data_IF_563395786293
#
_entry.id   IF_563395786293
#
_cell.length_a   1.000
_cell.length_b   1.000
_cell.length_c   1.000
_cell.angle_alpha   90.00
_cell.angle_beta   90.00
_cell.angle_gamma   90.00
#
_symmetry.space_group_name_H-M   'P 1'
#
loop_
_entity.id
_entity.type
_entity.pdbx_description
1 polymer ?
#
# COMPACT_ATOMS: atom_id res chain seq x y z
N UNK A 1 -2.53 -6.17 -31.11
CA UNK A 1 -0.94 -6.10 -30.64
C UNK A 1 -0.99 -5.10 -29.96
N UNK A 2 -0.42 -5.46 -28.20
CA UNK A 2 -0.90 -4.44 -27.03
C UNK A 2 0.55 -3.90 -27.31
N UNK A 3 0.66 -2.65 -27.18
CA UNK A 3 2.00 -1.97 -27.30
C UNK A 3 3.07 -2.38 -26.41
N UNK A 4 4.58 -2.84 -27.29
CA UNK A 4 5.56 -2.65 -25.85
C UNK A 4 5.80 -2.54 -24.76
N UNK A 5 5.35 -0.99 -24.42
CA UNK A 5 4.82 -0.08 -23.16
C UNK A 5 4.83 -0.80 -22.09
N UNK A 6 3.76 -1.66 -21.95
CA UNK A 6 3.01 -2.52 -21.35
C UNK A 6 3.62 -3.57 -20.25
N UNK A 7 4.91 -3.60 -20.98
CA UNK A 7 5.94 -4.79 -20.55
C UNK A 7 6.70 -3.69 -19.07
N UNK A 8 6.87 -2.65 -18.68
CA UNK A 8 7.27 -2.18 -18.05
C UNK A 8 6.68 -1.95 -17.22
N UNK A 9 5.47 -2.13 -16.52
CA UNK A 9 4.27 -1.91 -15.60
C UNK A 9 4.53 -3.54 -14.57
N UNK A 10 4.97 -4.38 -14.97
CA UNK A 10 5.37 -5.65 -13.92
C UNK A 10 6.82 -6.04 -14.17
N UNK A 11 7.49 -4.85 -13.93
CA UNK A 11 9.08 -4.92 -13.20
C UNK A 11 9.14 -3.79 -12.24
N UNK A 12 9.86 -4.02 -11.83
CA UNK A 12 10.89 -3.32 -10.73
C UNK A 12 12.23 -3.05 -11.29
N UNK A 13 12.80 -3.55 -12.54
CA UNK A 13 14.02 -3.13 -12.93
C UNK A 13 13.74 -1.67 -13.37
N UNK A 14 14.55 -0.68 -12.66
CA UNK A 14 14.02 0.76 -13.38
C UNK A 14 15.32 1.05 -14.52
N UNK A 15 14.96 2.36 -15.87
CA UNK A 15 15.67 2.04 -17.00
C UNK A 15 17.26 2.83 -16.20
N UNK A 16 17.34 3.40 -15.18
CA UNK A 16 18.65 3.97 -14.53
C UNK A 16 19.27 2.90 -13.51
N UNK A 17 18.61 1.48 -13.85
CA UNK A 17 19.36 0.40 -13.06
C UNK A 17 20.79 -0.20 -14.20
N UNK A 18 21.91 -0.40 -13.79
CA UNK A 18 22.93 -1.58 -14.28
C UNK A 18 22.00 -2.28 -14.77
N UNK A 19 22.71 -2.71 -16.25
CA UNK A 19 22.46 -3.62 -17.49
C UNK A 19 22.20 -5.43 -16.68
N UNK A 20 23.06 -5.27 -15.26
CA UNK A 20 23.43 -6.82 -14.70
C UNK A 20 21.82 -6.77 -13.81
N UNK A 21 21.84 -5.44 -13.45
CA UNK A 21 20.75 -5.53 -11.95
C UNK A 21 19.09 -5.90 -12.37
N UNK A 22 19.15 -5.49 -14.12
CA UNK A 22 17.68 -5.36 -14.80
C UNK A 22 17.89 -6.59 -14.79
N UNK A 23 18.77 -7.53 -15.56
CA UNK A 23 18.66 -8.40 -15.99
C UNK A 23 18.03 -9.65 -14.62
N UNK A 24 19.18 -9.51 -13.61
CA UNK A 24 18.53 -10.47 -12.36
C UNK A 24 17.13 -10.16 -11.91
N UNK A 25 16.52 -9.01 -11.98
CA UNK A 25 15.26 -8.70 -11.81
C UNK A 25 14.31 -9.34 -12.56
N UNK A 26 14.55 -9.09 -13.62
CA UNK A 26 13.66 -9.52 -14.95
C UNK A 26 13.58 -11.58 -14.77
N UNK A 27 15.04 -11.75 -14.66
CA UNK A 27 15.10 -13.67 -14.64
C UNK A 27 14.27 -13.72 -13.50
N UNK A 28 14.42 -13.29 -12.09
CA UNK A 28 13.82 -13.74 -11.04
C UNK A 28 12.27 -13.48 -11.10
N UNK A 29 11.08 -12.47 -11.43
CA UNK A 29 10.22 -11.61 -11.74
C UNK A 29 9.86 -13.02 -12.57
N UNK A 30 10.42 -13.04 -13.69
CA UNK A 30 9.83 -14.30 -14.72
C UNK A 30 9.72 -15.56 -14.19
N UNK A 31 10.64 -16.22 -13.30
CA UNK A 31 10.54 -17.08 -12.66
C UNK A 31 9.56 -17.46 -11.58
N UNK A 32 9.13 -16.11 -11.07
CA UNK A 32 8.51 -16.16 -9.81
C UNK A 32 7.38 -15.73 -9.94
N UNK A 33 6.32 -16.00 -11.16
CA UNK A 33 4.80 -15.95 -11.28
C UNK A 33 4.43 -14.15 -11.28
N UNK A 34 5.21 -13.16 -12.60
CA UNK A 34 5.30 -12.31 -12.83
C UNK A 34 4.57 -12.20 -14.17
N UNK A 35 5.08 -13.57 -15.11
CA UNK A 35 4.03 -13.50 -16.38
C UNK A 35 2.23 -13.69 -16.14
N UNK A 36 1.86 -14.46 -14.73
CA UNK A 36 0.71 -14.89 -14.43
C UNK A 36 -0.10 -13.93 -14.07
N UNK A 37 0.58 -12.82 -13.26
CA UNK A 37 0.11 -11.66 -12.29
C UNK A 37 -0.39 -11.18 -14.19
N UNK A 38 0.28 -10.60 -14.91
CA UNK A 38 0.23 -9.66 -16.10
C UNK A 38 -0.37 -10.44 -16.82
N UNK A 39 -1.00 -11.67 -16.93
CA UNK A 39 -1.66 -12.11 -17.97
C UNK A 39 -3.23 -12.12 -16.79
N UNK A 40 -3.89 -12.06 -15.84
CA UNK A 40 -4.69 -11.53 -15.01
C UNK A 40 -4.50 -10.06 -15.09
N UNK A 41 -3.83 -9.41 -15.02
CA UNK A 41 -3.97 -7.80 -15.61
C UNK A 41 -4.53 -7.57 -17.07
N UNK A 42 -4.39 -8.08 -17.72
CA UNK A 42 -4.65 -8.59 -19.61
C UNK A 42 -6.13 -8.61 -19.58
N UNK A 43 -6.37 -9.72 -18.73
CA UNK A 43 -7.81 -9.90 -19.03
C UNK A 43 -8.80 -9.21 -18.51
N UNK A 44 -8.43 -8.18 -16.84
CA UNK A 44 -8.90 -7.45 -16.43
C UNK A 44 -9.14 -6.16 -17.55
N UNK A 45 -8.49 -5.89 -18.18
CA UNK A 45 -7.78 -4.23 -19.44
C UNK A 45 -9.10 -5.19 -20.34
N UNK A 46 -9.31 -6.39 -20.90
CA UNK A 46 -9.85 -6.83 -21.75
C UNK A 46 -11.77 -6.82 -21.45
N UNK A 47 -11.81 -6.99 -19.95
CA UNK A 47 -13.08 -6.94 -19.32
C UNK A 47 -13.21 -5.30 -19.72
N UNK A 48 -12.82 -4.60 -18.99
CA UNK A 48 -12.62 -3.12 -18.71
C UNK A 48 -12.85 -2.82 -20.44
N UNK A 49 -12.56 -2.63 -21.26
CA UNK A 49 -12.81 -2.42 -22.56
C UNK A 49 -14.03 -3.16 -23.42
N UNK A 50 -14.65 -4.05 -22.52
CA UNK A 50 -15.62 -4.72 -23.31
C UNK A 50 -16.83 -3.88 -22.17
N UNK A 51 -16.72 -3.41 -20.92
CA UNK A 51 -17.59 -2.56 -19.98
C UNK A 51 -17.85 -4.33 -19.08
N UNK A 52 -17.18 -5.15 -19.55
CA UNK A 52 -17.91 -6.29 -18.00
C UNK A 52 -16.82 -6.07 -16.79
N UNK A 53 -16.81 -7.10 -16.19
CA UNK A 53 -16.38 -7.01 -14.75
C UNK A 53 -16.43 -6.12 -13.33
N UNK A 54 -15.80 -5.78 -13.10
CA UNK A 54 -15.86 -5.21 -11.63
C UNK A 54 -16.02 -3.25 -11.86
N UNK A 55 -15.51 -3.53 -13.02
CA UNK A 55 -15.38 -1.65 -13.77
C UNK A 55 -13.92 -1.23 -13.01
N UNK A 56 -13.23 -1.70 -11.87
CA UNK A 56 -12.55 -0.68 -11.04
C UNK A 56 -11.07 -1.83 -10.95
N UNK A 57 -9.78 -1.23 -10.63
CA UNK A 57 -8.73 -2.12 -11.16
C UNK A 57 -8.26 -2.81 -9.52
N UNK A 58 -8.64 -2.55 -8.24
CA UNK A 58 -8.87 -2.45 -7.31
C UNK A 58 -9.85 -4.07 -6.95
N UNK A 59 -11.18 -3.62 -7.18
CA UNK A 59 -11.90 -4.70 -6.89
C UNK A 59 -11.39 -5.67 -7.61
N UNK A 60 -11.24 -5.94 -8.86
CA UNK A 60 -10.84 -6.70 -10.01
C UNK A 60 -9.64 -7.44 -9.30
N UNK A 61 -9.01 -6.78 -8.85
CA UNK A 61 -7.55 -7.36 -8.44
C UNK A 61 -7.67 -8.23 -6.95
N UNK A 62 -8.81 -8.07 -6.38
CA UNK A 62 -9.43 -8.94 -5.01
C UNK A 62 -9.94 -10.07 -5.96
N UNK A 63 -10.64 -9.93 -6.87
CA UNK A 63 -11.61 -11.12 -7.51
C UNK A 63 -10.32 -12.21 -8.42
N UNK A 64 -9.39 -11.18 -9.33
CA UNK A 64 -9.12 -12.33 -9.89
C UNK A 64 -7.51 -13.14 -9.20
N UNK A 65 -7.09 -12.49 -8.26
CA UNK A 65 -6.49 -12.99 -6.93
C UNK A 65 -7.18 -14.16 -6.48
N UNK A 66 -8.37 -14.15 -6.36
CA UNK A 66 -9.03 -14.99 -5.58
C UNK A 66 -9.18 -14.64 -3.99
N UNK A 67 -8.71 -13.28 -3.84
CA UNK A 67 -8.22 -13.47 -2.18
C UNK A 67 -9.70 -13.56 -1.24
N UNK A 68 -10.09 -14.52 -0.32
CA UNK A 68 -10.69 -14.26 0.81
C UNK A 68 -10.55 -13.59 1.70
N UNK A 69 -11.06 -12.15 1.78
CA UNK A 69 -11.01 -11.00 2.62
C UNK A 69 -11.28 -11.24 4.05
N UNK A 70 -10.92 -11.60 5.18
CA UNK A 70 -11.77 -11.57 6.48
C UNK A 70 -11.78 -10.33 7.06
N UNK A 71 -12.72 -9.83 7.31
CA UNK A 71 -12.86 -8.22 8.45
C UNK A 71 -13.94 -8.10 8.09
N UNK A 72 -13.90 -7.61 9.55
CA UNK A 72 -15.46 -7.08 10.15
C UNK A 72 -16.07 -5.78 9.32
N UNK A 73 -16.91 -5.77 8.35
CA UNK A 73 -17.79 -4.99 7.69
C UNK A 73 -18.19 -3.72 8.27
N UNK A 74 -19.01 -4.43 9.34
CA UNK A 74 -19.58 -3.17 10.32
C UNK A 74 -18.63 -2.52 10.69
N UNK A 75 -17.37 -3.02 11.03
CA UNK A 75 -16.67 -1.88 11.45
C UNK A 75 -16.27 -0.97 10.02
N UNK A 76 -15.72 -1.32 9.15
CA UNK A 76 -15.13 -0.32 8.06
C UNK A 76 -16.68 0.68 7.58
N UNK A 77 -17.79 0.41 8.00
CA UNK A 77 -19.01 1.47 7.47
C UNK A 77 -19.14 2.38 8.65
N UNK A 78 -18.78 1.86 9.56
CA UNK A 78 -19.34 2.90 10.34
C UNK A 78 -17.97 4.36 10.65
N UNK A 79 -16.97 3.80 9.63
CA UNK A 79 -15.96 5.33 9.50
C UNK A 79 -16.96 6.29 8.55
N UNK A 80 -16.51 7.44 8.86
CA UNK A 80 -17.15 8.68 8.05
C UNK A 80 -16.96 8.22 6.79
N UNK A 81 -17.83 8.41 6.04
CA UNK A 81 -18.58 8.72 3.93
C UNK A 81 -18.48 9.62 3.80
N UNK A 82 -18.22 10.65 4.63
CA UNK A 82 -17.94 12.01 4.38
C UNK A 82 -17.12 12.71 5.52
N UNK A 83 -16.65 14.12 4.87
CA UNK A 83 -15.58 14.86 5.86
C UNK A 83 -14.19 14.09 5.83
N UNK A 84 -13.13 14.73 6.54
CA UNK A 84 -12.10 14.39 6.48
C UNK A 84 -11.65 12.82 6.96
N UNK A 85 -10.76 12.35 6.61
CA UNK A 85 -10.76 11.01 7.43
C UNK A 85 -9.02 10.40 6.56
N UNK A 86 -8.29 10.13 7.31
CA UNK A 86 -6.97 9.19 7.37
C UNK A 86 -7.33 7.56 7.73
N UNK A 87 -6.97 6.52 7.13
CA UNK A 87 -6.84 5.36 7.26
C UNK A 87 -5.20 5.04 7.21
N UNK A 88 -4.62 4.60 8.50
CA UNK A 88 -3.69 4.04 8.97
C UNK A 88 -3.58 2.50 9.13
N UNK A 89 -2.54 1.87 8.14
CA UNK A 89 -2.25 0.44 8.03
C UNK A 89 -0.87 0.13 8.67
N UNK A 90 -0.50 -0.76 9.03
CA UNK A 90 0.57 -1.57 8.65
C UNK A 90 0.75 -2.56 7.21
N UNK A 91 2.29 -2.68 6.86
CA UNK A 91 2.31 -3.10 5.17
C UNK A 91 3.30 -4.11 5.43
N UNK A 92 2.55 -5.43 5.88
CA UNK A 92 3.23 -6.66 5.61
C UNK A 92 3.65 -7.48 3.97
N UNK A 93 2.55 -6.87 3.30
CA UNK A 93 2.79 -7.59 1.96
C UNK A 93 2.83 -6.58 0.72
N UNK A 94 2.80 -5.24 0.56
CA UNK A 94 3.27 -4.21 0.01
C UNK A 94 2.32 -4.14 -1.26
N UNK A 95 2.72 -4.33 -2.50
CA UNK A 95 1.03 -4.11 -3.70
C UNK A 95 -0.15 -4.51 -2.86
N UNK A 96 -0.04 -5.82 -2.49
CA UNK A 96 -1.59 -6.59 -2.23
C UNK A 96 -1.98 -5.88 -1.11
N UNK A 97 -1.84 -5.54 -0.21
CA UNK A 97 -2.36 -4.52 0.86
C UNK A 97 -2.55 -3.21 0.54
N UNK A 98 -1.81 -1.98 -0.44
CA UNK A 98 -2.52 -1.45 -1.50
C UNK A 98 -3.65 -1.85 -2.02
N UNK A 99 -3.77 -2.86 -2.99
CA UNK A 99 -4.85 -3.61 -3.78
C UNK A 99 -5.84 -3.57 -2.44
N UNK A 100 -5.46 -3.97 -1.69
CA UNK A 100 -7.01 -4.19 -0.61
C UNK A 100 -7.64 -3.21 0.63
N UNK A 101 -6.55 -2.76 0.94
CA UNK A 101 -6.94 -1.38 1.23
C UNK A 101 -7.97 -0.52 0.15
N UNK A 102 -7.45 -0.10 -0.60
CA UNK A 102 -7.80 0.64 -1.94
C UNK A 102 -9.68 0.37 -1.96
N UNK A 103 -9.38 -1.42 -2.37
CA UNK A 103 -11.02 -2.29 -2.18
C UNK A 103 -11.45 -2.03 -0.91
N UNK A 104 -11.07 -1.93 -0.05
CA UNK A 104 -12.12 -1.98 1.78
C UNK A 104 -12.70 0.04 1.34
N UNK A 105 -12.16 0.82 0.69
CA UNK A 105 -12.15 1.95 0.61
C UNK A 105 -12.97 2.62 -0.34
N UNK A 106 -13.46 1.36 -1.36
CA UNK A 106 -14.76 1.52 -2.51
C UNK A 106 -15.81 1.20 -2.39
N UNK A 107 -16.12 0.09 -0.92
CA UNK A 107 -16.80 -0.20 -0.19
C UNK A 107 -17.76 1.18 0.65
N UNK A 108 -16.53 2.09 1.62
CA UNK A 108 -16.72 2.74 1.83
C UNK A 108 -17.40 4.18 1.63
N UNK A 109 -16.34 4.75 0.82
CA UNK A 109 -16.63 6.23 -0.17
C UNK A 109 -15.36 5.97 -1.55
N UNK A 110 -16.01 6.28 -2.65
CA UNK A 110 -14.91 6.54 -3.42
C UNK A 110 -14.08 7.92 -3.62
N UNK A 111 -14.31 8.89 -3.16
CA UNK A 111 -13.30 10.11 -2.90
C UNK A 111 -12.57 9.82 -1.61
N UNK A 112 -11.37 9.01 -2.01
CA UNK A 112 -10.26 8.88 -1.15
C UNK A 112 -8.62 8.58 -2.41
N UNK A 113 -7.55 8.89 -1.47
CA UNK A 113 -6.42 8.70 -2.55
C UNK A 113 -5.03 7.97 -1.57
N UNK A 114 -4.58 7.07 -2.29
CA UNK A 114 -3.33 6.77 -1.43
C UNK A 114 -2.00 7.51 -1.31
N UNK A 115 -1.34 7.11 -0.32
CA UNK A 115 0.26 7.89 -0.37
C UNK A 115 0.67 6.77 -0.82
N UNK A 116 1.75 6.50 -2.10
CA UNK A 116 2.21 5.66 -2.97
C UNK A 116 3.57 5.90 -3.29
N UNK A 117 4.28 4.82 -3.40
CA UNK A 117 5.87 4.85 -4.15
C UNK A 117 4.88 5.22 -5.99
N UNK A 118 6.36 6.16 -6.40
CA UNK A 118 6.11 6.85 -7.74
C UNK A 118 5.84 5.98 -8.95
N UNK A 119 6.73 4.71 -8.50
CA UNK A 119 6.68 3.61 -9.52
C UNK A 119 5.53 2.73 -9.91
N UNK A 120 4.20 3.22 -8.85
CA UNK A 120 3.00 2.69 -9.46
C UNK A 120 2.07 3.50 -10.25
N UNK A 121 2.49 4.78 -10.48
CA UNK A 121 2.65 5.28 -11.83
C UNK A 121 2.11 5.04 -13.18
N UNK A 122 2.53 3.79 -13.24
CA UNK A 122 2.77 2.91 -14.22
C UNK A 122 1.37 2.13 -14.65
N UNK A 123 0.44 2.74 -13.81
CA UNK A 123 -1.09 1.84 -14.12
C UNK A 123 -2.11 2.71 -14.27
N UNK A 124 -2.40 3.35 -15.34
CA UNK A 124 -3.34 4.19 -16.09
C UNK A 124 -4.20 3.95 -15.38
N UNK A 125 -5.54 2.95 -14.76
CA UNK A 125 -6.58 2.71 -14.51
C UNK A 125 -6.19 2.75 -12.76
N UNK A 126 -5.37 3.47 -11.91
CA UNK A 126 -5.47 3.93 -10.31
C UNK A 126 -4.81 5.60 -10.90
N UNK A 127 -4.54 5.95 -11.52
CA UNK A 127 -3.93 7.28 -11.13
C UNK A 127 -4.51 8.47 -10.28
N UNK A 128 -5.86 8.41 -10.56
CA UNK A 128 -7.09 9.36 -9.96
C UNK A 128 -7.19 8.74 -8.45
N UNK A 129 -6.51 7.78 -7.90
CA UNK A 129 -6.16 7.82 -6.51
C UNK A 129 -4.68 7.69 -5.60
N UNK A 130 -4.08 8.04 -7.11
CA UNK A 130 -2.31 7.89 -6.78
C UNK A 130 -2.16 9.35 -5.62
N UNK A 131 -1.14 9.52 -4.61
CA UNK A 131 -0.17 10.66 -4.51
C UNK A 131 1.13 10.15 -4.25
N UNK A 132 1.73 10.46 -5.42
CA UNK A 132 3.44 9.72 -5.28
C UNK A 132 4.12 10.34 -4.39
N UNK A 133 5.13 9.09 -3.95
CA UNK A 133 5.88 9.80 -2.74
C UNK A 133 6.88 8.95 -3.55
N UNK A 134 8.24 9.59 -3.74
CA UNK A 134 9.66 9.37 -4.63
C UNK A 134 10.43 8.86 -2.74
N UNK A 135 10.73 7.75 -2.91
CA UNK A 135 11.59 7.64 -1.99
C UNK A 135 13.51 7.20 -2.11
N UNK A 136 13.69 8.57 -3.76
CA UNK A 136 14.95 8.19 -4.21
C UNK A 136 15.50 9.92 -3.41
N UNK A 137 16.58 9.97 -3.26
CA UNK A 137 17.27 11.26 -2.84
C UNK A 137 17.74 12.36 -3.75
N UNK A 138 17.08 12.79 -4.64
CA UNK A 138 17.32 13.64 -5.94
C UNK A 138 16.20 14.64 -5.39
N UNK A 139 16.67 15.81 -6.44
CA UNK A 139 15.86 17.20 -6.24
C UNK A 139 14.62 17.29 -6.62
N UNK A 140 14.78 16.30 -8.10
CA UNK A 140 12.89 15.76 -8.49
C UNK A 140 12.16 15.23 -7.53
N UNK A 141 12.67 14.57 -7.00
CA UNK A 141 11.83 13.45 -5.74
C UNK A 141 11.38 14.76 -4.45
N UNK A 142 12.39 15.32 -4.21
CA UNK A 142 12.03 16.29 -3.39
C UNK A 142 10.94 17.79 -3.41
N UNK A 143 11.15 17.56 -4.67
CA UNK A 143 9.77 18.48 -5.77
C UNK A 143 8.84 17.81 -5.51
N UNK A 144 8.61 16.75 -5.93
CA UNK A 144 7.56 15.49 -6.10
C UNK A 144 6.69 15.82 -4.60
N UNK A 145 7.81 15.11 -4.16
CA UNK A 145 7.32 14.95 -2.43
C UNK A 145 6.58 16.48 -1.54
N UNK A 146 7.21 17.32 -2.10
CA UNK A 146 6.78 19.06 -1.49
C UNK A 146 5.08 18.52 -2.38
N UNK A 147 4.86 18.77 -3.35
CA UNK A 147 3.73 18.90 -4.50
C UNK A 147 2.83 17.86 -3.56
N UNK A 148 2.96 16.46 -3.50
CA UNK A 148 2.22 15.47 -3.09
C UNK A 148 1.79 15.81 -1.57
N UNK A 149 2.73 16.63 -0.61
CA UNK A 149 2.36 16.51 0.59
C UNK A 149 1.34 18.15 0.62
N UNK A 150 1.45 19.17 -0.14
CA UNK A 150 0.35 20.19 -0.38
C UNK A 150 -1.15 19.60 -0.92
N UNK A 151 -1.02 18.89 -1.58
CA UNK A 151 -2.36 18.11 -2.55
C UNK A 151 -3.08 17.13 -1.21
N UNK A 152 -1.94 16.51 -0.76
CA UNK A 152 -2.45 15.57 0.62
C UNK A 152 -3.61 16.42 1.21
N UNK A 153 -2.66 17.53 2.09
CA UNK A 153 -3.50 18.39 3.03
C UNK A 153 -4.76 19.03 2.24
N UNK A 154 -4.40 19.87 1.12
CA UNK A 154 -5.59 20.37 0.23
C UNK A 154 -7.10 18.95 0.14
N UNK A 155 -6.71 18.00 -0.01
CA UNK A 155 -7.46 17.04 -0.32
C UNK A 155 -7.98 16.56 0.57
N UNK A 156 -7.69 16.44 2.32
CA UNK A 156 -8.38 16.29 3.50
C UNK A 156 -9.19 17.65 3.85
N UNK A 157 -8.33 19.03 3.48
CA UNK A 157 -9.09 19.88 4.22
C UNK A 157 -10.51 20.07 3.25
N UNK A 158 -10.75 19.41 1.41
CA UNK A 158 -11.92 19.31 1.10
C UNK A 158 -12.88 18.21 1.39
N UNK A 159 -12.42 17.44 2.43
CA UNK A 159 -13.46 16.24 3.16
C UNK A 159 -13.09 15.25 2.61
N UNK A 160 -11.89 14.92 1.76
CA UNK A 160 -11.26 13.78 1.28
C UNK A 160 -10.77 12.66 1.90
N UNK A 161 -10.82 11.83 1.79
CA UNK A 161 -9.94 10.65 2.57
C UNK A 161 -8.68 10.07 1.69
N UNK A 162 -7.71 10.00 3.24
CA UNK A 162 -6.46 9.75 2.85
C UNK A 162 -6.04 8.23 3.29
N UNK A 163 -5.23 7.08 2.00
CA UNK A 163 -4.69 5.96 2.79
C UNK A 163 -3.20 6.53 3.06
N UNK A 164 -2.61 5.67 4.33
CA UNK A 164 -1.18 5.58 4.33
C UNK A 164 -0.90 4.67 4.93
N UNK A 165 0.56 4.05 4.86
CA UNK A 165 1.22 3.51 5.20
C UNK A 165 2.47 3.70 5.83
N UNK A 166 2.54 4.18 7.57
CA UNK A 166 3.39 5.10 7.99
C UNK A 166 4.74 4.52 7.43
N UNK A 167 5.15 3.63 7.69
CA UNK A 167 6.17 3.18 7.43
C UNK A 167 7.41 3.21 6.38
N UNK A 168 6.31 3.72 5.42
CA UNK A 168 7.07 3.95 3.91
C UNK A 168 7.32 2.82 3.11
N UNK A 169 6.90 1.75 3.95
CA UNK A 169 7.76 0.60 2.80
C UNK A 169 7.34 -0.65 3.89
N UNK A 170 7.34 -2.06 2.79
CA UNK A 170 6.90 -2.97 3.16
C UNK A 170 7.62 -3.90 4.21
N UNK A 171 7.08 -3.99 5.60
CA UNK A 171 7.42 -4.86 6.76
C UNK A 171 8.26 -5.65 6.90
N UNK A 172 9.43 -5.84 7.19
CA UNK A 172 10.49 -6.61 7.01
C UNK A 172 11.25 -7.25 8.34
N UNK A 173 11.45 -8.39 8.69
CA UNK A 173 12.83 -8.73 9.79
C UNK A 173 13.50 -8.27 10.01
N UNK A 174 13.99 -7.71 11.60
CA UNK A 174 14.89 -6.79 12.56
C UNK A 174 16.16 -7.70 11.56
N UNK A 175 16.46 -9.28 11.71
CA UNK A 175 17.65 -10.31 11.48
C UNK A 175 16.63 -11.01 10.59
N UNK A 176 17.65 -11.64 10.03
CA UNK A 176 17.76 -13.10 8.92
C UNK A 176 16.71 -13.97 9.68
N UNK A 177 16.86 -14.52 10.92
CA UNK A 177 16.44 -15.66 11.63
C UNK A 177 15.54 -15.15 12.13
N UNK A 178 15.03 -14.17 12.37
CA UNK A 178 13.80 -13.51 13.17
C UNK A 178 12.28 -14.09 12.73
N UNK A 179 11.58 -14.59 13.32
CA UNK A 179 10.29 -15.33 12.95
C UNK A 179 9.51 -13.77 12.17
N UNK A 180 8.95 -12.76 13.12
CA UNK A 180 8.32 -11.67 12.45
C UNK A 180 8.88 -10.76 12.13
N UNK A 181 8.08 -9.97 10.66
CA UNK A 181 8.32 -9.13 10.80
C UNK A 181 7.64 -7.63 11.19
N UNK A 182 8.27 -6.84 10.78
CA UNK A 182 8.14 -5.37 11.44
C UNK A 182 7.78 -3.98 10.93
N UNK A 183 6.56 -3.94 10.89
CA UNK A 183 7.07 -2.48 10.34
C UNK A 183 8.46 -1.36 10.67
N UNK A 184 9.28 -0.63 9.70
CA UNK A 184 10.13 0.39 10.23
C UNK A 184 9.14 1.41 11.06
N UNK A 185 10.12 2.18 11.52
CA UNK A 185 9.49 3.47 12.06
C UNK A 185 8.74 4.23 11.42
N UNK A 186 7.77 4.54 11.82
CA UNK A 186 6.36 5.50 11.31
C UNK A 186 7.38 6.96 11.08
N UNK A 187 6.72 7.48 10.00
CA UNK A 187 6.77 8.63 9.77
C UNK A 187 6.24 9.76 10.14
N UNK A 188 6.57 10.71 10.54
CA UNK A 188 6.07 12.18 11.06
C UNK A 188 5.18 12.87 10.22
N UNK A 189 5.06 12.60 8.63
CA UNK A 189 4.41 13.22 7.68
C UNK A 189 3.19 12.31 7.84
N UNK A 190 2.51 11.33 8.32
CA UNK A 190 1.20 11.26 8.47
C UNK A 190 0.64 11.63 10.04
N UNK A 191 1.33 12.45 11.00
CA UNK A 191 0.81 13.09 12.15
C UNK A 191 0.92 14.49 11.26
N UNK A 192 1.34 15.02 11.14
CA UNK A 192 1.24 15.79 10.35
C UNK A 192 0.31 16.36 9.31
N UNK A 193 -0.35 16.12 8.08
CA UNK A 193 -1.63 15.50 7.44
C UNK A 193 -2.49 15.51 8.77
N UNK A 194 -2.82 14.71 9.23
CA UNK A 194 -3.84 14.42 10.41
C UNK A 194 -3.97 15.78 11.35
N UNK A 195 -2.67 16.02 11.73
CA UNK A 195 -3.14 17.48 12.64
C UNK A 195 -3.69 18.42 11.48
N UNK A 196 -2.92 19.05 10.74
CA UNK A 196 -3.11 20.16 9.62
C UNK A 196 -4.91 19.74 9.14
N UNK A 197 -4.90 18.49 8.66
CA UNK A 197 -6.29 18.37 8.14
C UNK A 197 -7.89 17.78 9.17
N UNK A 198 -7.38 18.41 10.69
CA UNK A 198 -7.79 17.56 11.54
C UNK A 198 -9.09 16.14 11.33
N UNK A 199 -8.49 15.35 11.22
CA UNK A 199 -8.58 14.42 10.43
C UNK A 199 -9.04 13.16 11.51
N UNK A 200 -10.05 12.90 11.92
CA UNK A 200 -10.36 11.35 12.64
C UNK A 200 -9.40 10.35 11.67
N UNK A 201 -9.20 8.97 12.17
CA UNK A 201 -8.17 8.07 11.93
C UNK A 201 -8.89 6.80 12.39
N UNK A 202 -8.85 6.42 10.76
CA UNK A 202 -9.43 4.46 10.88
C UNK A 202 -7.96 3.71 10.93
N UNK A 203 -7.78 2.78 12.06
CA UNK A 203 -6.39 2.27 11.90
C UNK A 203 -7.01 0.69 11.74
N UNK A 204 -6.34 0.43 10.98
CA UNK A 204 -6.12 -0.93 9.89
C UNK A 204 -5.13 -1.96 10.15
N UNK A 205 -5.49 -3.49 10.28
CA UNK A 205 -3.90 -3.68 10.70
C UNK A 205 -4.55 -5.51 9.41
N UNK A 206 -3.49 -5.60 8.45
CA UNK A 206 -3.20 -6.57 7.87
C UNK A 206 -2.46 -7.88 8.77
N UNK A 207 -3.44 -9.11 9.11
CA UNK A 207 -2.41 -10.18 9.58
C UNK A 207 -1.57 -10.77 8.38
N UNK A 208 -0.03 -11.44 8.97
CA UNK A 208 0.47 -12.26 8.40
C UNK A 208 1.66 -11.20 8.31
N UNK A 209 2.80 -12.20 6.89
CA UNK A 209 4.11 -11.54 6.55
C UNK A 209 4.24 -12.00 5.19
N UNK A 210 5.12 -11.47 4.60
CA UNK A 210 5.84 -12.19 3.24
C UNK A 210 6.45 -13.44 3.32
N UNK A 211 7.09 -14.04 2.72
CA UNK A 211 7.85 -15.42 2.80
C UNK A 211 9.31 -15.25 3.79
N UNK A 212 10.04 -16.16 3.88
CA UNK A 212 11.21 -16.06 4.98
C UNK A 212 11.76 -16.06 3.64
N UNK A 213 12.00 -16.05 2.24
CA UNK A 213 12.67 -15.94 1.46
C UNK A 213 12.49 -14.22 1.32
N UNK A 214 11.85 -13.98 0.93
CA UNK A 214 11.44 -12.39 0.99
C UNK A 214 12.27 -11.83 1.75
N UNK A 215 11.87 -12.28 3.34
CA UNK A 215 12.62 -11.46 4.29
C UNK A 215 14.13 -11.60 3.99
N UNK A 216 14.82 -13.14 4.40
CA UNK A 216 16.11 -12.71 3.93
C UNK A 216 17.28 -12.23 2.33
N UNK A 217 16.13 -11.77 1.73
CA UNK A 217 16.38 -11.43 0.05
C UNK A 217 16.59 -10.33 0.83
N UNK A 218 15.24 -9.50 1.15
CA UNK A 218 15.58 -7.81 2.14
C UNK A 218 16.42 -7.62 3.24
N UNK A 219 17.18 -8.58 3.50
CA UNK A 219 18.23 -8.12 4.34
C UNK A 219 20.01 -8.14 3.75
N UNK A 220 19.61 -8.73 2.01
CA UNK A 220 20.81 -8.95 1.41
C UNK A 220 21.02 -8.17 0.11
N UNK A 221 19.80 -7.78 0.00
CA UNK A 221 19.71 -7.00 -0.98
C UNK A 221 18.19 -6.15 -1.61
N UNK A 222 18.22 -5.13 -1.72
CA UNK A 222 17.07 -4.12 -2.17
C UNK A 222 16.03 -4.68 -3.37
N UNK A 223 17.89 -5.32 -4.66
CA UNK A 223 17.76 -5.39 -5.94
C UNK A 223 16.59 -7.21 -5.80
N UNK A 224 16.80 -7.98 -4.68
CA UNK A 224 16.48 -9.29 -4.81
C UNK A 224 15.15 -8.94 -3.76
N UNK A 225 15.15 -7.59 -2.38
CA UNK A 225 13.79 -7.79 -2.17
C UNK A 225 12.83 -7.33 -3.61
N UNK A 226 12.97 -6.58 -4.24
CA UNK A 226 12.07 -5.57 -5.37
C UNK A 226 11.61 -6.93 -6.47
N UNK A 227 12.36 -7.99 -6.48
CA UNK A 227 12.51 -8.96 -7.61
C UNK A 227 11.34 -9.97 -7.27
N UNK A 228 11.26 -10.31 -6.01
CA UNK A 228 10.07 -10.89 -5.30
C UNK A 228 9.10 -10.55 -4.82
N UNK A 229 8.97 -9.72 -5.17
CA UNK A 229 7.20 -8.51 -4.72
C UNK A 229 6.18 -9.34 -5.84
N UNK A 230 6.41 -9.37 -6.54
CA UNK A 230 5.13 -10.23 -7.39
C UNK A 230 5.42 -11.54 -7.39
N UNK A 231 6.38 -12.36 -7.21
CA UNK A 231 6.41 -13.91 -5.94
C UNK A 231 5.68 -13.72 -4.89
N UNK A 232 5.13 -13.33 -4.19
CA UNK A 232 4.88 -12.98 -2.86
C UNK A 232 3.27 -12.47 -2.89
N UNK A 233 3.09 -11.65 -4.47
CA UNK A 233 1.72 -11.89 -4.39
C UNK A 233 0.89 -12.75 -5.03
N UNK A 234 1.66 -13.44 -6.11
CA UNK A 234 1.44 -14.62 -6.59
C UNK A 234 1.30 -15.90 -5.81
N UNK A 235 2.00 -15.83 -4.55
CA UNK A 235 1.80 -17.28 -3.80
C UNK A 235 0.21 -16.49 -2.55
N UNK A 236 0.00 -15.44 -2.96
CA UNK A 236 -1.55 -15.18 -2.20
C UNK A 236 -2.39 -15.72 -2.55
N UNK A 237 -2.46 -16.28 -3.69
CA UNK A 237 -3.65 -16.01 -5.13
C UNK A 237 -4.56 -16.87 -4.47
N UNK A 238 -5.98 -17.14 -4.10
CA UNK A 238 -6.62 -17.97 -3.66
C UNK A 238 -6.37 -18.50 -1.72
N UNK A 239 -5.47 -17.00 -1.25
CA UNK A 239 -5.66 -17.34 0.54
C UNK A 239 -6.46 -16.31 0.91
N UNK A 240 -6.71 -16.48 1.91
CA UNK A 240 -7.52 -15.70 2.97
C UNK A 240 -6.54 -14.95 3.57
N UNK A 241 -7.28 -13.73 3.68
CA UNK A 241 -6.14 -12.17 4.38
C UNK A 241 -7.08 -11.94 5.77
N UNK A 242 -7.01 -12.49 6.39
CA UNK A 242 -7.55 -11.68 7.70
C UNK A 242 -7.00 -10.38 8.43
N UNK A 243 -8.09 -9.49 8.13
CA UNK A 243 -7.87 -7.88 8.63
C UNK A 243 -8.71 -7.37 9.70
N UNK A 244 -8.19 -6.96 10.47
CA UNK A 244 -8.63 -6.36 11.53
C UNK A 244 -8.83 -4.77 11.34
N UNK A 245 -10.28 -4.36 10.99
CA UNK A 245 -10.36 -3.10 11.83
C UNK A 245 -10.76 -2.30 12.50
N UNK A 246 -10.16 -1.10 13.27
CA UNK A 246 -10.31 -0.70 14.36
C UNK A 246 -11.31 0.51 14.33
N UNK A 247 -11.83 0.49 15.62
CA UNK A 247 -12.49 1.97 16.11
C UNK A 247 -11.98 3.12 15.50
N UNK A 248 -12.53 3.73 14.78
CA UNK A 248 -12.27 5.17 14.47
C UNK A 248 -11.73 6.16 15.54
N UNK A 249 -10.73 6.85 16.02
CA UNK A 249 -10.29 7.61 16.38
C UNK A 249 -10.26 8.79 16.20
N UNK A 250 -11.39 9.58 17.00
CA UNK A 250 -11.59 11.02 16.88
C UNK A 250 -10.43 11.95 17.13
N UNK A 251 -10.06 13.15 16.10
CA UNK A 251 -9.21 13.63 15.74
C UNK A 251 -8.89 14.53 17.37
N UNK A 252 -9.71 15.00 18.57
CA UNK A 252 -9.62 15.29 19.73
C UNK A 252 -8.30 14.61 20.27
N UNK A 253 -8.77 13.48 20.21
CA UNK A 253 -7.89 12.07 20.78
C UNK A 253 -6.39 11.77 20.43
N UNK A 254 -6.27 12.48 18.91
CA UNK A 254 -5.09 12.19 18.54
C UNK A 254 -4.15 13.52 19.14
N UNK A 255 -4.90 15.25 19.17
CA UNK A 255 -4.27 15.80 19.07
C UNK A 255 -4.10 16.28 20.71
N UNK A 256 -4.37 15.27 21.20
CA UNK A 256 -4.82 15.39 23.03
C UNK A 256 -3.03 14.64 23.18
N UNK A 257 -2.80 13.59 21.94
CA UNK A 257 -1.33 12.67 22.55
C UNK A 257 -0.45 13.72 22.47
N UNK A 258 -0.15 14.54 22.12
CA UNK A 258 1.08 15.47 22.05
C UNK A 258 1.66 16.36 20.84
N UNK A 259 2.79 15.79 20.71
CA UNK A 259 3.85 16.38 19.54
C UNK A 259 3.12 15.40 18.53
N UNK A 260 3.93 15.33 17.13
CA UNK A 260 3.64 14.41 16.10
C UNK A 260 4.57 12.99 16.27
N UNK A 261 5.84 13.17 17.12
CA UNK A 261 5.95 11.51 17.51
C UNK A 261 5.31 11.06 18.41
N UNK A 262 5.04 11.57 19.15
CA UNK A 262 3.90 10.95 20.28
C UNK A 262 2.26 10.37 19.18
N UNK A 263 1.96 11.19 18.36
CA UNK A 263 1.08 11.08 17.79
C UNK A 263 1.04 10.01 16.62
N UNK A 264 2.36 9.19 16.16
CA UNK A 264 2.65 8.24 15.13
C UNK A 264 2.97 7.11 16.37
N UNK A 265 3.80 7.23 17.39
CA UNK A 265 3.73 6.59 18.80
C UNK A 265 2.06 5.97 18.78
N UNK A 266 1.24 6.48 19.08
CA UNK A 266 0.54 5.96 19.58
C UNK A 266 -0.72 5.33 18.32
N UNK A 267 -0.13 5.94 17.04
CA UNK A 267 -0.97 5.39 16.56
C UNK A 267 -0.60 4.19 16.35
N UNK A 268 0.86 3.93 15.84
CA UNK A 268 1.41 2.48 15.39
C UNK A 268 0.85 2.02 16.28
N UNK A 269 1.13 1.94 18.11
CA UNK A 269 0.72 1.51 18.82
C UNK A 269 -0.98 0.39 18.83
N UNK A 270 -1.99 1.36 18.48
CA UNK A 270 -3.30 0.62 18.23
C UNK A 270 -3.24 -0.24 17.23
N UNK A 271 -2.74 0.35 16.16
CA UNK A 271 -2.66 -0.84 14.76
C UNK A 271 -2.24 -1.89 15.08
N UNK A 272 -0.99 -1.64 15.69
CA UNK A 272 -0.29 -2.93 16.65
C UNK A 272 -0.96 -3.84 17.15
N UNK A 273 -2.10 -3.28 18.00
CA UNK A 273 -2.50 -4.05 19.45
C UNK A 273 -3.80 -4.71 18.51
N UNK A 274 -4.25 -4.15 17.35
CA UNK A 274 -5.39 -4.58 16.74
C UNK A 274 -4.90 -6.19 15.90
N UNK A 275 -3.16 -6.32 16.15
CA UNK A 275 -2.76 -7.48 15.81
C UNK A 275 -2.36 -8.54 16.85
N UNK A 276 -2.88 -8.30 18.05
CA UNK A 276 -2.16 -8.84 19.27
C UNK A 276 -0.55 -8.95 19.15
N UNK A 277 -0.36 -7.63 18.87
CA UNK A 277 1.64 -7.48 18.81
C UNK A 277 1.68 -6.34 19.61
N UNK A 278 3.10 -6.91 20.65
CA UNK A 278 3.78 -5.83 21.65
C UNK A 278 3.83 -4.71 20.80
N UNK A 279 3.32 -3.09 21.35
CA UNK A 279 4.49 -2.43 20.30
C UNK A 279 5.58 -2.20 20.60
#
# INVERSE_FOLDING_TARGET
MVPETDLEMFTYAAPSDSKARRMIIRAVERATGQPHLKRLYLEFQEELARGEGSGNFFTAGVEKLRLDLDFDEAKLLAAPKTGPLVVVANHPFGVLDGIVICHLMLKLRTDFRILSNSALYRVPEIYQWLLPVDFTESPEALATNIKTRAEARRFLEQGGALVVFPAGGVATTPRAFSRRAIDAEWKPLTARLILQGKAPVLPVYFHGQNSRLFQIASQLSMTLRLALIFREVHRRIGSRLPISIGDVIPFERIAAAGDKRAVMTMLRETVHRLGGVPA
#
